data_IF_137438425606
#
_entry.id   IF_137438425606
#
_cell.length_a   1.000
_cell.length_b   1.000
_cell.length_c   1.000
_cell.angle_alpha   90.00
_cell.angle_beta   90.00
_cell.angle_gamma   90.00
#
_symmetry.space_group_name_H-M   'P 1'
#
loop_
_entity.id
_entity.type
_entity.pdbx_description
1 polymer ?
#
# COMPACT_ATOMS: atom_id res chain seq x y z
N UNK A 1 20.43 -12.74 7.88
CA UNK A 1 19.39 -11.10 8.85
C UNK A 1 18.86 -10.68 7.74
N UNK A 2 17.14 -10.70 7.88
CA UNK A 2 16.62 -9.90 6.81
C UNK A 2 16.99 -8.26 7.14
N UNK A 3 16.43 -7.55 5.86
CA UNK A 3 16.56 -6.26 5.91
C UNK A 3 15.81 -5.62 6.03
N UNK A 4 15.56 -4.43 6.44
CA UNK A 4 14.54 -3.42 6.86
C UNK A 4 14.04 -2.63 6.40
N UNK A 5 12.70 -2.98 6.09
CA UNK A 5 12.41 -2.31 4.54
C UNK A 5 11.88 -0.72 5.03
N UNK A 6 12.10 -0.12 4.06
CA UNK A 6 11.78 1.43 3.85
C UNK A 6 11.10 2.44 2.48
N UNK A 7 11.26 1.54 1.74
CA UNK A 7 10.98 2.18 0.34
C UNK A 7 9.37 2.07 0.52
N UNK A 8 8.91 2.89 -0.30
CA UNK A 8 7.26 3.14 -0.48
C UNK A 8 6.70 1.93 -2.10
N UNK A 9 7.85 1.81 -2.68
CA UNK A 9 7.43 0.67 -4.13
C UNK A 9 6.82 -1.16 -3.45
N UNK A 10 5.32 -0.81 -4.18
CA UNK A 10 4.89 -2.02 -4.10
C UNK A 10 5.83 -3.40 -4.39
N UNK A 11 6.40 -3.08 -5.72
CA UNK A 11 7.18 -4.09 -6.32
C UNK A 11 7.97 -4.10 -5.42
N UNK A 12 8.98 -3.60 -4.50
CA UNK A 12 10.23 -3.92 -3.61
C UNK A 12 9.62 -4.14 -2.88
N UNK A 13 8.49 -4.26 -2.30
CA UNK A 13 7.55 -4.84 -0.75
C UNK A 13 7.32 -6.24 -1.34
N UNK A 14 6.67 -6.49 -2.23
CA UNK A 14 6.22 -7.74 -2.96
C UNK A 14 7.56 -8.96 -2.68
N UNK A 15 8.83 -8.29 -3.52
CA UNK A 15 9.86 -9.69 -3.13
C UNK A 15 10.44 -9.03 -1.94
N UNK A 16 10.63 -8.12 -1.03
CA UNK A 16 11.42 -8.14 0.44
C UNK A 16 9.86 -9.36 1.14
N UNK A 17 9.03 -9.53 0.61
CA UNK A 17 7.78 -10.46 1.23
C UNK A 17 7.45 -11.63 1.13
N UNK A 18 8.40 -11.91 0.04
CA UNK A 18 8.63 -13.20 -0.64
C UNK A 18 10.32 -13.60 -0.21
N UNK A 19 11.19 -12.97 0.09
CA UNK A 19 12.37 -13.07 0.58
C UNK A 19 11.99 -13.66 2.49
N UNK A 20 11.40 -12.29 3.45
CA UNK A 20 10.37 -12.78 4.17
C UNK A 20 10.61 -14.45 4.91
N UNK A 21 9.46 -14.32 4.11
CA UNK A 21 8.68 -15.70 4.12
C UNK A 21 9.53 -16.95 3.67
N UNK A 22 10.53 -16.97 2.77
CA UNK A 22 11.37 -17.82 2.83
C UNK A 22 12.68 -17.75 3.79
N UNK A 23 12.83 -16.85 3.93
CA UNK A 23 13.08 -16.82 5.80
C UNK A 23 13.10 -17.34 6.85
N UNK A 24 11.55 -17.20 6.89
CA UNK A 24 10.37 -17.13 8.45
C UNK A 24 10.11 -19.47 7.66
N UNK A 25 10.66 -19.71 7.37
CA UNK A 25 10.15 -20.91 6.44
C UNK A 25 11.69 -21.29 7.04
N UNK A 26 12.52 -21.18 6.41
CA UNK A 26 14.07 -22.08 6.56
C UNK A 26 14.64 -21.16 8.36
N UNK A 27 14.23 -20.66 8.85
CA UNK A 27 15.22 -20.17 10.38
C UNK A 27 13.83 -19.67 11.07
N UNK A 28 12.52 -19.64 10.79
CA UNK A 28 11.80 -19.05 11.82
C UNK A 28 10.95 -20.50 11.98
N UNK A 29 11.29 -21.83 11.86
CA UNK A 29 10.23 -22.82 11.22
C UNK A 29 9.61 -22.97 13.05
N UNK A 30 10.30 -22.87 13.67
CA UNK A 30 9.40 -22.70 15.04
C UNK A 30 8.49 -21.77 15.51
N UNK A 31 8.81 -20.66 15.25
CA UNK A 31 7.72 -19.49 15.32
C UNK A 31 6.58 -19.55 14.90
N UNK A 32 5.53 -19.17 15.67
CA UNK A 32 4.31 -19.20 15.84
C UNK A 32 3.49 -17.77 14.60
N UNK A 33 2.82 -17.85 14.36
CA UNK A 33 1.91 -16.85 13.19
C UNK A 33 2.17 -15.39 14.28
N UNK A 34 2.25 -15.48 15.15
CA UNK A 34 2.22 -14.15 15.76
C UNK A 34 3.64 -13.41 16.02
N UNK A 35 4.79 -14.24 16.13
CA UNK A 35 5.62 -14.56 16.21
C UNK A 35 6.90 -13.95 14.76
N UNK A 36 5.74 -14.27 13.86
CA UNK A 36 6.57 -13.42 12.68
C UNK A 36 5.77 -12.54 12.07
N UNK A 37 4.14 -12.40 12.55
CA UNK A 37 3.84 -11.05 12.33
C UNK A 37 4.39 -9.72 13.17
N UNK A 38 5.09 -9.92 14.20
CA UNK A 38 5.88 -9.18 15.30
C UNK A 38 7.25 -8.94 14.98
N UNK A 39 7.88 -10.14 14.02
CA UNK A 39 9.24 -10.01 13.29
C UNK A 39 8.46 -9.04 12.29
N UNK A 40 7.98 -9.26 11.19
CA UNK A 40 7.84 -8.17 10.75
C UNK A 40 7.51 -6.71 11.01
N UNK A 41 7.11 -6.11 11.49
CA UNK A 41 6.45 -5.28 12.61
C UNK A 41 7.70 -4.61 12.65
N UNK A 42 9.01 -5.26 13.45
CA UNK A 42 10.45 -4.75 13.24
C UNK A 42 11.50 -4.41 12.45
N UNK A 43 10.49 -4.95 10.92
CA UNK A 43 11.38 -4.91 10.21
C UNK A 43 10.70 -3.41 9.38
N UNK A 44 9.78 -3.02 9.56
CA UNK A 44 8.94 -1.86 8.44
C UNK A 44 9.54 -0.88 9.10
N UNK A 45 9.81 0.50 8.49
CA UNK A 45 10.17 1.64 8.77
C UNK A 45 9.11 2.83 7.88
N UNK A 46 8.66 3.73 8.40
CA UNK A 46 8.18 4.88 7.45
C UNK A 46 6.82 4.09 6.98
N UNK A 47 6.15 4.52 6.25
CA UNK A 47 4.89 4.27 5.70
C UNK A 47 4.73 2.95 5.63
N UNK A 48 5.34 1.79 5.05
CA UNK A 48 4.51 0.51 5.55
C UNK A 48 4.59 -0.10 6.74
N UNK A 49 4.85 0.60 7.88
CA UNK A 49 5.11 0.68 9.23
C UNK A 49 3.73 1.32 9.73
N UNK A 50 3.59 2.44 8.95
CA UNK A 50 2.46 3.42 9.31
C UNK A 50 1.08 2.19 8.94
N UNK A 51 1.34 1.69 7.66
CA UNK A 51 0.08 0.29 7.29
C UNK A 51 0.06 -0.77 7.56
N UNK A 52 0.87 -1.09 8.72
CA UNK A 52 0.75 -2.11 9.21
C UNK A 52 0.11 -2.39 10.61
N UNK A 53 0.67 -0.87 10.96
CA UNK A 53 -0.16 -0.26 12.46
C UNK A 53 -1.82 -0.26 12.13
N UNK A 54 -1.79 -0.32 11.10
CA UNK A 54 -3.66 -0.17 10.46
C UNK A 54 -4.43 -1.20 10.14
N UNK A 55 -3.55 -2.32 9.93
CA UNK A 55 -4.35 -3.86 9.56
C UNK A 55 -5.32 -4.36 10.30
N UNK A 56 -6.32 -5.01 9.76
CA UNK A 56 -7.65 -4.79 10.75
C UNK A 56 -7.62 -6.22 11.63
N UNK A 57 -7.78 -6.50 12.59
CA UNK A 57 -7.48 -7.71 13.29
C UNK A 57 -7.76 -9.00 12.80
N UNK A 58 -8.71 -9.19 11.98
CA UNK A 58 -8.82 -10.19 11.28
C UNK A 58 -8.25 -10.50 10.02
N UNK A 59 -7.19 -9.72 9.52
CA UNK A 59 -6.27 -9.94 8.53
C UNK A 59 -5.12 -10.02 8.54
N UNK A 60 -4.91 -9.86 10.46
CA UNK A 60 -3.42 -10.29 10.81
C UNK A 60 -3.81 -11.43 11.60
N UNK A 61 -3.58 -12.50 11.21
CA UNK A 61 -3.72 -14.03 11.26
C UNK A 61 -2.81 -14.32 10.82
N UNK A 62 -2.09 -14.36 9.71
CA UNK A 62 -1.18 -15.04 9.29
C UNK A 62 0.33 -13.80 8.54
N UNK A 63 1.26 -14.26 8.88
CA UNK A 63 2.48 -13.31 8.08
C UNK A 63 1.92 -13.47 6.70
N UNK A 64 2.01 -13.86 6.23
CA UNK A 64 1.35 -13.98 4.19
C UNK A 64 0.08 -13.14 3.93
N UNK A 65 -0.79 -12.98 4.97
CA UNK A 65 -2.15 -12.20 5.37
C UNK A 65 -1.50 -10.60 5.34
N UNK A 66 -0.28 -10.69 6.81
CA UNK A 66 0.33 -9.57 6.45
C UNK A 66 0.87 -8.92 5.26
N UNK A 67 1.47 -9.38 4.64
CA UNK A 67 2.74 -9.43 3.59
C UNK A 67 1.55 -8.56 2.57
N UNK A 68 0.43 -9.53 2.32
CA UNK A 68 -0.23 -9.44 0.81
C UNK A 68 -0.86 -8.10 1.28
N UNK A 69 -1.70 -7.70 2.41
CA UNK A 69 -2.61 -6.02 2.63
C UNK A 69 -1.55 -5.13 2.55
N UNK A 70 -0.09 -5.22 2.87
CA UNK A 70 0.99 -4.17 2.98
C UNK A 70 0.95 -4.21 1.35
N UNK A 71 1.35 -4.87 0.63
CA UNK A 71 1.47 -5.30 -0.85
C UNK A 71 0.33 -4.34 -1.90
N UNK A 72 -0.79 -4.45 -1.10
CA UNK A 72 -2.15 -4.08 -1.89
C UNK A 72 -2.19 -2.36 -1.15
N UNK A 73 -1.82 -1.97 0.25
CA UNK A 73 -1.22 -0.61 0.97
C UNK A 73 -0.49 0.00 -0.46
N UNK A 74 0.93 -0.11 -0.94
CA UNK A 74 1.78 0.35 -1.24
C UNK A 74 1.68 0.84 -3.07
N UNK A 75 0.58 -0.70 -3.30
CA UNK A 75 0.06 -0.49 -4.79
C UNK A 75 -0.65 0.61 -5.24
N UNK A 76 -1.97 0.27 -4.26
CA UNK A 76 -3.01 1.62 -4.31
C UNK A 76 -2.30 3.42 -3.93
N UNK A 77 -1.06 2.92 -3.29
CA UNK A 77 -0.47 4.45 -3.05
C UNK A 77 0.11 5.25 -4.67
N UNK A 78 0.97 4.22 -4.74
CA UNK A 78 1.22 4.65 -6.26
C UNK A 78 0.44 5.21 -7.35
N UNK A 79 -0.49 4.08 -7.61
CA UNK A 79 -1.45 4.31 -8.43
C UNK A 79 -2.30 5.50 -8.32
N UNK A 80 -2.28 5.81 -6.83
CA UNK A 80 -3.15 7.17 -6.67
C UNK A 80 -2.12 8.64 -6.98
N UNK A 81 -0.82 7.80 -7.03
CA UNK A 81 0.36 9.54 -7.48
C UNK A 81 0.43 9.43 -8.58
N UNK A 82 -0.07 8.17 -9.70
CA UNK A 82 0.07 8.23 -10.79
C UNK A 82 -1.13 9.48 -11.42
N UNK A 83 -1.76 8.71 -10.61
CA UNK A 83 -3.57 9.34 -11.24
C UNK A 83 -3.57 11.02 -11.04
N UNK A 84 -3.10 11.09 -9.67
CA UNK A 84 -2.57 12.47 -9.69
C UNK A 84 -2.45 13.51 -10.71
N UNK A 85 -0.97 12.81 -10.94
CA UNK A 85 -0.20 13.51 -12.01
C UNK A 85 -1.20 13.42 -13.16
N UNK A 86 -1.62 12.30 -13.48
CA UNK A 86 -3.05 12.49 -14.73
C UNK A 86 -3.50 13.31 -14.83
N UNK A 87 -4.03 13.28 -13.59
CA UNK A 87 -4.81 14.44 -13.45
C UNK A 87 -4.85 15.79 -13.47
N UNK A 88 -3.65 16.48 -13.16
CA UNK A 88 -2.75 17.68 -13.25
C UNK A 88 -2.86 17.95 -14.86
N UNK A 89 -2.37 16.67 -15.72
CA UNK A 89 -1.59 17.08 -16.40
C UNK A 89 -3.62 17.56 -17.86
N UNK A 90 -4.65 16.29 -17.53
CA UNK A 90 -5.79 16.67 -18.16
C UNK A 90 -6.39 17.84 -18.32
N UNK A 91 -5.95 17.91 -19.29
CA UNK A 91 -7.09 19.17 -20.20
C UNK A 91 -7.86 18.86 -21.59
N UNK A 92 -8.92 19.84 -21.27
CA UNK A 92 -9.54 19.25 -22.40
C UNK A 92 -9.49 19.76 -23.96
N UNK A 93 -9.63 19.15 -24.87
CA UNK A 93 -9.01 19.31 -26.05
C UNK A 93 -9.88 20.42 -26.61
N UNK A 94 -9.38 20.72 -27.78
CA UNK A 94 -10.26 21.96 -28.83
C UNK A 94 -11.35 21.27 -29.27
N UNK A 95 -11.43 19.69 -29.59
CA UNK A 95 -12.37 19.08 -30.46
C UNK A 95 -13.49 18.33 -29.68
N UNK A 96 -13.00 18.53 -27.98
CA UNK A 96 -13.63 17.79 -27.32
C UNK A 96 -14.88 17.95 -26.28
N UNK A 97 -15.79 17.41 -26.64
CA UNK A 97 -17.21 17.69 -26.10
C UNK A 97 -16.99 17.38 -24.37
N UNK A 98 -17.72 17.95 -23.20
CA UNK A 98 -17.94 18.06 -22.00
C UNK A 98 -18.20 16.19 -21.93
N UNK A 99 -18.88 15.77 -22.24
CA UNK A 99 -18.51 14.67 -22.01
C UNK A 99 -18.06 13.18 -21.90
N UNK A 100 -16.89 13.63 -23.08
CA UNK A 100 -15.96 13.06 -23.80
C UNK A 100 -14.70 13.03 -22.21
N UNK A 101 -14.92 14.35 -21.92
CA UNK A 101 -13.83 14.89 -21.36
C UNK A 101 -14.23 14.23 -19.91
N UNK A 102 -15.13 14.27 -19.50
CA UNK A 102 -15.87 13.65 -18.29
C UNK A 102 -15.15 12.29 -18.20
N UNK A 103 -15.65 11.40 -19.51
CA UNK A 103 -15.20 9.78 -19.76
C UNK A 103 -14.05 9.63 -19.49
N UNK A 104 -12.80 10.76 -19.46
CA UNK A 104 -11.46 10.72 -19.28
C UNK A 104 -10.86 10.99 -17.89
N UNK A 105 -11.67 12.20 -17.33
CA UNK A 105 -11.40 12.40 -16.23
C UNK A 105 -12.22 11.68 -15.07
N UNK A 106 -13.39 11.04 -14.66
CA UNK A 106 -13.98 10.31 -13.94
C UNK A 106 -13.57 9.30 -13.83
N UNK A 107 -12.50 8.43 -14.46
CA UNK A 107 -11.95 6.99 -14.15
C UNK A 107 -10.68 7.71 -13.27
N UNK A 108 -9.86 8.86 -13.22
CA UNK A 108 -8.88 9.44 -12.85
C UNK A 108 -8.73 9.67 -11.57
N UNK A 109 -10.04 10.22 -11.45
CA UNK A 109 -10.96 10.56 -9.81
C UNK A 109 -10.98 9.47 -9.23
N UNK A 110 -11.68 8.40 -9.81
CA UNK A 110 -12.39 7.08 -9.09
C UNK A 110 -10.69 6.51 -8.40
N UNK A 111 -9.76 6.46 -9.31
CA UNK A 111 -8.51 5.98 -8.86
C UNK A 111 -7.94 6.96 -7.57
N UNK A 112 -7.95 7.92 -8.02
CA UNK A 112 -7.61 9.44 -6.57
C UNK A 112 -8.33 8.64 -5.35
N UNK A 113 -10.05 8.72 -5.52
CA UNK A 113 -10.66 8.51 -4.12
C UNK A 113 -10.46 6.63 -3.77
N UNK A 114 -10.05 6.09 -4.44
CA UNK A 114 -9.98 4.29 -4.05
C UNK A 114 -8.47 4.51 -3.01
N UNK A 115 -7.71 5.49 -3.78
CA UNK A 115 -6.49 5.64 -2.52
C UNK A 115 -6.78 6.59 -0.95
N UNK A 116 -7.61 7.40 -1.17
CA UNK A 116 -7.82 8.11 -0.33
C UNK A 116 -8.20 7.33 1.32
N UNK A 117 -9.25 6.14 1.14
CA UNK A 117 -9.88 6.24 2.16
C UNK A 117 -9.08 5.45 3.53
N UNK A 118 -7.76 4.98 3.77
CA UNK A 118 -7.09 4.73 4.32
C UNK A 118 -5.82 5.68 5.40
N UNK A 119 -5.29 6.95 4.83
CA UNK A 119 -4.39 7.57 5.25
C UNK A 119 -5.05 8.91 5.60
N UNK A 120 -6.31 9.86 4.89
CA UNK A 120 -6.74 11.08 5.12
C UNK A 120 -7.42 11.00 6.36
N UNK A 121 -8.14 10.05 6.94
CA UNK A 121 -9.11 10.44 7.96
C UNK A 121 -7.86 10.44 9.09
N UNK A 122 -7.27 10.38 9.40
CA UNK A 122 -6.19 10.66 11.21
C UNK A 122 -5.76 12.11 10.65
N UNK A 123 -5.19 13.05 9.93
CA UNK A 123 -4.35 13.89 9.97
C UNK A 123 -4.86 15.32 10.14
N UNK A 124 -7.05 15.23 10.09
CA UNK A 124 -7.84 16.43 10.43
C UNK A 124 -7.58 16.02 12.14
N UNK A 125 -7.37 15.15 12.86
CA UNK A 125 -7.49 15.55 14.28
C UNK A 125 -6.49 15.74 15.20
N UNK A 126 -6.20 16.85 15.21
CA UNK A 126 -4.62 17.87 15.92
C UNK A 126 -5.20 19.41 15.78
N UNK A 127 -5.93 19.84 16.65
CA UNK A 127 -6.27 21.41 16.61
C UNK A 127 -7.58 21.72 17.53
#
# INVERSE_FOLDING_TARGET
MSEIFSSESSISFARWGEHYLDYAEVFGQKWEESEKINHIKFLLRGLPRKYFDKIPANQKDTAANVIRYLSEKLDGTRSREVALQELLACRQRDQEDANQFAGRVIPIVETIMQGRDEVALNDTTFG
#
